data_IF_320453825979
#
_entry.id   IF_320453825979
#
_cell.length_a   1.000
_cell.length_b   1.000
_cell.length_c   1.000
_cell.angle_alpha   90.00
_cell.angle_beta   90.00
_cell.angle_gamma   90.00
#
_symmetry.space_group_name_H-M   'P 1'
#
loop_
_entity.id
_entity.type
_entity.pdbx_description
1 polymer ?
#
# COMPACT_ATOMS: atom_id res chain seq x y z
N UNK A 1 -20.41 -18.86 2.82
CA UNK A 1 -20.98 -18.05 1.69
C UNK A 1 -19.16 -17.77 0.94
N UNK A 2 -19.30 -18.04 -0.75
CA UNK A 2 -17.88 -17.51 -0.71
C UNK A 2 -17.60 -16.00 -1.04
N UNK A 3 -16.79 -15.36 0.51
CA UNK A 3 -16.44 -14.13 0.02
C UNK A 3 -16.04 -13.88 -1.25
N UNK A 4 -16.43 -12.66 -2.05
CA UNK A 4 -15.76 -12.33 -3.44
C UNK A 4 -14.55 -11.98 -3.18
N UNK A 5 -13.80 -11.71 -4.08
CA UNK A 5 -12.39 -10.93 -3.97
C UNK A 5 -11.81 -10.55 -5.43
N UNK A 6 -11.25 -9.53 -5.27
CA UNK A 6 -10.87 -8.69 -6.28
C UNK A 6 -9.39 -9.05 -6.07
N UNK A 7 -9.28 -9.19 -7.75
CA UNK A 7 -7.29 -9.61 -7.95
C UNK A 7 -6.99 -8.57 -8.66
N UNK A 8 -5.30 -8.89 -8.44
CA UNK A 8 -4.21 -8.18 -9.22
C UNK A 8 -3.19 -8.36 -9.45
N UNK A 9 -2.62 -7.73 -10.15
CA UNK A 9 -1.44 -8.47 -10.49
C UNK A 9 -0.26 -7.41 -10.13
N UNK A 10 0.94 -7.68 -10.35
CA UNK A 10 2.06 -6.81 -10.70
C UNK A 10 2.50 -6.53 -12.02
N UNK A 11 3.45 -5.34 -12.84
CA UNK A 11 2.86 -5.14 -14.56
C UNK A 11 3.39 -6.03 -15.05
N UNK A 12 4.39 -6.97 -14.82
CA UNK A 12 4.98 -8.26 -15.75
C UNK A 12 3.95 -9.43 -15.67
N UNK A 13 2.97 -9.17 -14.34
CA UNK A 13 2.09 -10.65 -13.90
C UNK A 13 2.84 -11.43 -13.33
N UNK A 14 3.94 -11.84 -12.88
CA UNK A 14 4.82 -12.69 -11.96
C UNK A 14 4.00 -12.70 -10.57
N UNK A 15 3.88 -11.38 -10.17
CA UNK A 15 3.26 -11.46 -8.65
C UNK A 15 1.96 -11.53 -8.90
N UNK A 16 0.59 -12.49 -8.32
CA UNK A 16 -0.58 -11.70 -8.27
C UNK A 16 -1.21 -11.63 -6.72
N UNK A 17 -1.91 -10.69 -6.44
CA UNK A 17 -2.63 -10.71 -5.25
C UNK A 17 -4.34 -10.57 -5.52
N UNK A 18 -4.94 -11.16 -4.56
CA UNK A 18 -6.27 -11.34 -4.60
C UNK A 18 -6.49 -11.05 -2.93
N UNK A 19 -7.41 -10.23 -2.80
CA UNK A 19 -8.37 -10.30 -1.31
C UNK A 19 -9.24 -9.54 -1.15
N UNK A 20 -9.88 -10.04 -0.02
CA UNK A 20 -11.81 -9.75 0.36
C UNK A 20 -12.44 -8.49 -0.69
N UNK A 21 -13.55 -8.35 -1.58
CA UNK A 21 -14.08 -7.52 -1.49
C UNK A 21 -14.76 -6.85 -0.74
N UNK A 22 -15.12 -6.85 0.81
CA UNK A 22 -15.20 -6.41 1.64
C UNK A 22 -14.20 -5.48 2.54
N UNK A 23 -13.25 -5.84 1.66
CA UNK A 23 -11.68 -5.09 2.89
C UNK A 23 -11.49 -3.67 1.56
N UNK A 24 -11.79 -4.46 0.50
CA UNK A 24 -11.41 -3.54 -0.54
C UNK A 24 -12.42 -2.40 -0.15
N UNK A 25 -13.62 -2.22 -0.05
CA UNK A 25 -14.45 -1.35 -0.12
C UNK A 25 -14.73 -0.17 1.49
N UNK A 26 -13.53 -0.83 2.25
CA UNK A 26 -13.52 -0.04 3.25
C UNK A 26 -12.63 1.19 2.86
N UNK A 27 -13.04 2.16 3.00
CA UNK A 27 -12.53 3.52 2.27
C UNK A 27 -11.15 4.33 3.62
N UNK A 28 -12.09 3.99 4.40
CA UNK A 28 -11.30 4.29 6.01
C UNK A 28 -10.09 3.52 6.12
N UNK A 29 -9.79 1.95 5.77
CA UNK A 29 -8.40 1.39 5.69
C UNK A 29 -7.51 2.09 4.36
N UNK A 30 -8.22 2.83 3.62
CA UNK A 30 -7.03 3.24 2.01
C UNK A 30 -7.13 4.56 2.98
N UNK A 31 -5.38 4.91 2.52
CA UNK A 31 -4.67 5.76 2.88
C UNK A 31 -3.15 5.83 1.49
N UNK A 32 -3.31 7.69 1.42
CA UNK A 32 -1.83 8.35 1.07
C UNK A 32 -1.17 8.67 1.78
N UNK A 33 0.33 8.02 1.61
CA UNK A 33 1.74 8.37 2.51
C UNK A 33 2.46 9.52 1.89
N UNK A 34 2.43 10.68 2.14
CA UNK A 34 2.76 11.22 1.76
C UNK A 34 4.53 11.78 2.18
N UNK A 35 5.19 10.85 3.45
CA UNK A 35 6.57 10.55 3.67
C UNK A 35 7.72 10.11 2.63
N UNK A 36 8.59 10.78 2.89
CA UNK A 36 9.63 10.26 2.01
C UNK A 36 10.13 8.91 1.53
N UNK A 37 10.14 8.09 2.01
CA UNK A 37 10.45 6.53 1.76
C UNK A 37 9.00 6.06 0.84
N UNK A 38 7.77 6.78 1.23
CA UNK A 38 6.74 6.13 0.55
C UNK A 38 6.01 6.78 -0.78
N UNK A 39 6.98 7.72 -0.80
CA UNK A 39 7.08 8.53 -2.45
C UNK A 39 8.13 8.03 -2.90
N UNK A 40 9.31 7.96 -2.49
CA UNK A 40 10.25 7.01 -3.44
C UNK A 40 9.65 5.52 -3.80
N UNK A 41 8.91 4.96 -2.97
CA UNK A 41 8.84 3.14 -3.46
C UNK A 41 7.37 3.70 -4.82
N UNK A 42 6.38 4.53 -3.99
CA UNK A 42 5.16 4.86 -4.99
C UNK A 42 5.55 5.32 -6.13
N UNK A 43 6.72 5.88 -6.64
CA UNK A 43 6.96 6.24 -7.77
C UNK A 43 6.64 7.80 -8.01
N UNK A 44 5.54 8.58 -6.81
CA UNK A 44 4.59 9.55 -7.14
C UNK A 44 4.59 10.62 -5.80
N UNK A 45 3.97 11.57 -5.77
CA UNK A 45 3.50 12.33 -4.56
C UNK A 45 3.57 11.65 -3.41
N UNK A 46 2.50 10.42 -3.40
CA UNK A 46 2.60 10.05 -2.12
C UNK A 46 2.58 7.92 -2.50
N UNK A 47 2.23 7.20 -1.60
CA UNK A 47 1.95 6.03 -2.11
C UNK A 47 0.35 5.70 -1.40
N UNK A 48 0.18 4.98 -2.30
CA UNK A 48 -1.51 4.63 -2.37
C UNK A 48 -1.73 3.44 -1.84
N UNK A 49 -2.44 3.22 -0.65
CA UNK A 49 -2.27 1.66 -0.20
C UNK A 49 -3.49 1.30 0.81
N UNK A 50 -3.70 0.27 0.89
CA UNK A 50 -4.92 -0.48 1.90
C UNK A 50 -4.30 -1.26 3.10
N UNK A 51 -4.60 -0.50 4.03
CA UNK A 51 -4.37 -1.32 5.38
C UNK A 51 -5.08 -2.46 5.59
N UNK A 52 -4.46 -3.80 5.74
CA UNK A 52 -4.92 -4.97 5.67
C UNK A 52 -4.30 -6.17 6.55
N UNK A 53 -4.97 -7.37 7.16
CA UNK A 53 -4.20 -8.29 7.79
C UNK A 53 -3.53 -8.62 6.89
N UNK A 54 -2.34 -9.13 7.15
CA UNK A 54 -1.93 -10.50 6.20
C UNK A 54 -2.00 -11.97 5.94
N UNK A 55 -2.85 -11.83 6.59
CA UNK A 55 -4.37 -13.40 6.89
C UNK A 55 -5.14 -13.07 5.54
N UNK A 56 -5.45 -11.84 5.08
CA UNK A 56 -6.60 -11.39 4.32
C UNK A 56 -5.92 -11.35 2.91
N UNK A 57 -5.15 -11.38 2.68
CA UNK A 57 -3.79 -11.16 1.13
C UNK A 57 -3.38 -12.26 0.94
N UNK A 58 -3.71 -12.84 -0.04
CA UNK A 58 -3.31 -13.74 -1.10
C UNK A 58 -2.33 -13.25 -1.73
N UNK A 59 -1.47 -13.69 -1.83
CA UNK A 59 -0.03 -13.34 -2.61
C UNK A 59 0.30 -14.91 -3.58
N UNK A 60 0.54 -14.67 -4.61
CA UNK A 60 1.21 -15.55 -5.71
C UNK A 60 2.62 -15.28 -6.29
N UNK A 61 3.01 -15.91 -6.29
CA UNK A 61 4.74 -15.72 -6.93
C UNK A 61 5.87 -15.46 -5.79
N UNK A 62 6.97 -14.91 -5.89
CA UNK A 62 8.26 -14.68 -5.03
C UNK A 62 8.47 -13.02 -5.06
N UNK A 63 7.87 -12.21 -4.36
CA UNK A 63 8.54 -11.09 -4.06
C UNK A 63 9.76 -11.23 -3.22
N UNK A 64 11.04 -10.28 -4.02
CA UNK A 64 11.63 -9.63 -3.09
C UNK A 64 11.26 -8.41 -1.85
N UNK A 65 12.32 -9.26 -0.55
CA UNK A 65 11.85 -8.19 0.38
C UNK A 65 13.18 -7.06 0.37
N UNK A 66 13.06 -6.07 0.87
CA UNK A 66 13.89 -5.17 1.29
C UNK A 66 13.72 -4.25 2.37
N UNK A 67 14.49 -4.20 3.68
CA UNK A 67 14.73 -3.62 4.88
C UNK A 67 15.03 -2.49 4.58
N UNK A 68 13.99 -1.75 4.58
CA UNK A 68 13.91 -0.47 5.06
C UNK A 68 14.42 0.17 6.40
N UNK A 69 15.34 0.74 6.46
CA UNK A 69 15.93 1.41 8.29
C UNK A 69 15.74 2.79 7.94
N UNK A 70 15.23 3.52 6.96
CA UNK A 70 15.53 5.18 6.80
C UNK A 70 14.14 5.78 6.37
N UNK A 71 12.94 5.20 7.98
CA UNK A 71 11.64 5.32 7.89
C UNK A 71 11.59 6.44 8.76
N UNK A 72 10.79 7.53 8.58
CA UNK A 72 10.32 8.61 9.23
C UNK A 72 9.27 8.45 10.27
N UNK A 73 9.20 7.01 10.50
CA UNK A 73 8.69 6.16 11.99
C UNK A 73 9.81 5.88 12.84
N UNK A 74 11.27 5.75 12.47
CA UNK A 74 12.16 5.34 13.19
C UNK A 74 12.03 3.94 13.03
N UNK A 75 11.09 3.11 12.76
CA UNK A 75 10.51 1.73 12.59
C UNK A 75 11.33 1.36 11.44
N UNK A 76 12.05 -0.02 11.39
CA UNK A 76 11.97 -0.84 9.76
C UNK A 76 11.28 -1.05 9.11
N UNK A 77 10.75 -1.15 8.16
CA UNK A 77 9.80 -1.56 7.39
C UNK A 77 10.23 -2.40 6.18
N UNK A 78 10.12 -3.95 6.22
CA UNK A 78 10.08 -4.86 5.01
C UNK A 78 9.23 -4.60 4.01
N UNK A 79 9.74 -4.09 3.10
CA UNK A 79 8.81 -3.60 1.51
C UNK A 79 9.33 -5.02 0.21
N UNK A 80 7.95 -5.68 0.06
CA UNK A 80 7.87 -6.29 -0.75
C UNK A 80 7.53 -6.02 -2.07
N UNK A 81 8.08 -6.51 -3.05
CA UNK A 81 8.25 -5.51 -4.76
C UNK A 81 8.67 -7.14 -5.69
N UNK A 82 8.22 -6.81 -7.22
CA UNK A 82 8.74 -7.58 -7.87
C UNK A 82 10.24 -7.49 -8.40
N UNK A 83 11.23 -8.16 -8.60
CA UNK A 83 12.65 -8.30 -8.68
C UNK A 83 12.14 -8.15 -10.10
N UNK A 84 11.36 -8.55 -10.94
CA UNK A 84 11.76 -8.97 -12.43
C UNK A 84 11.69 -7.19 -12.86
N UNK A 85 9.75 -6.63 -12.80
CA UNK A 85 9.04 -4.94 -13.18
C UNK A 85 9.45 -4.24 -11.79
N UNK A 86 9.76 -4.29 -10.75
CA UNK A 86 10.23 -3.19 -9.85
C UNK A 86 8.47 -2.74 -9.36
N UNK A 87 7.57 -3.04 -9.49
CA UNK A 87 6.62 -2.92 -8.52
C UNK A 87 6.42 -2.98 -7.14
N UNK A 88 5.80 -2.22 -6.40
CA UNK A 88 6.02 -2.50 -4.95
C UNK A 88 4.14 -3.16 -4.59
N UNK A 89 4.81 -4.00 -4.12
CA UNK A 89 3.81 -5.12 -3.66
C UNK A 89 2.86 -4.67 -1.83
N UNK A 90 3.53 -4.67 -0.84
CA UNK A 90 3.05 -4.26 0.35
C UNK A 90 4.42 -3.87 1.24
N UNK A 91 3.86 -3.47 2.18
CA UNK A 91 5.34 -2.61 3.17
C UNK A 91 4.61 -3.27 4.29
N UNK A 92 5.78 -3.82 5.14
CA UNK A 92 5.00 -4.32 6.60
C UNK A 92 6.23 -4.24 8.06
N UNK A 93 5.60 -4.07 8.88
CA UNK A 93 6.93 -3.69 9.86
C UNK A 93 6.77 -5.33 10.28
N UNK A 94 8.17 -5.83 10.72
CA UNK A 94 8.35 -7.06 10.62
C UNK A 94 7.97 -7.48 11.95
N UNK A 95 8.01 -6.68 13.18
CA UNK A 95 7.95 -6.67 14.31
C UNK A 95 6.85 -6.84 14.98
N UNK A 96 5.37 -6.23 14.13
CA UNK A 96 4.30 -6.11 14.46
C UNK A 96 3.15 -7.48 14.11
N UNK A 97 2.30 -7.68 14.50
CA UNK A 97 1.18 -8.65 13.56
C UNK A 97 -0.11 -7.91 12.79
N UNK A 98 0.89 -6.79 13.03
CA UNK A 98 -0.66 -5.32 12.89
C UNK A 98 -0.90 -5.71 11.02
N UNK A 99 -1.31 -4.92 10.39
CA UNK A 99 -1.44 -4.53 9.29
C UNK A 99 -0.90 -4.32 7.76
N UNK A 100 -0.29 -5.01 6.95
CA UNK A 100 0.46 -4.38 5.70
C UNK A 100 0.16 -3.36 5.14
N UNK A 101 0.86 -2.29 4.74
CA UNK A 101 0.27 -1.25 3.52
C UNK A 101 0.45 -2.15 2.03
N UNK A 102 -0.63 -2.85 1.60
CA UNK A 102 -0.60 -3.29 0.39
C UNK A 102 -0.76 -1.96 -0.59
N UNK A 103 0.27 -2.26 -1.41
CA UNK A 103 -0.41 -1.25 -2.57
C UNK A 103 -1.48 -1.41 -3.51
N UNK A 104 -2.50 -0.25 -3.47
CA UNK A 104 -3.12 -0.07 -4.48
C UNK A 104 -3.40 -0.02 -5.97
N UNK A 105 -1.95 0.83 -6.39
CA UNK A 105 -1.56 0.68 -7.82
C UNK A 105 -1.82 -0.26 -8.77
N UNK A 106 -1.24 -1.10 -8.09
CA UNK A 106 -1.54 -2.56 -8.87
C UNK A 106 -3.29 -3.15 -9.73
N UNK A 107 -4.04 -2.12 -8.88
CA UNK A 107 -5.75 -2.74 -8.74
C UNK A 107 -6.11 -2.01 -10.23
N UNK A 108 -7.31 -2.85 -10.62
CA UNK A 108 -7.50 -1.77 -11.82
C UNK A 108 -8.82 -0.42 -11.49
N UNK A 109 -9.51 -1.05 -9.88
CA UNK A 109 -10.15 0.28 -9.22
C UNK A 109 -9.34 0.87 -8.97
N UNK A 110 -9.30 2.21 -8.08
CA UNK A 110 -8.84 2.71 -7.58
C UNK A 110 -9.78 3.15 -6.64
N UNK A 111 -10.21 2.98 -5.44
CA UNK A 111 -11.40 3.55 -4.20
C UNK A 111 -10.44 4.91 -3.94
N UNK A 112 -11.65 5.78 -3.51
CA UNK A 112 -11.04 7.39 -2.98
C UNK A 112 -10.76 6.78 -1.62
N UNK A 113 -9.31 7.35 -1.15
CA UNK A 113 -9.01 7.15 0.17
C UNK A 113 -9.83 7.59 1.35
N UNK A 114 -9.99 7.05 2.12
CA UNK A 114 -10.24 7.89 3.68
C UNK A 114 -9.41 8.38 4.84
N UNK A 115 -7.94 8.29 4.43
CA UNK A 115 -7.23 9.34 4.77
C UNK A 115 -5.97 9.28 4.30
N UNK A 116 -5.37 10.66 4.74
CA UNK A 116 -3.96 10.61 4.31
C UNK A 116 -3.15 10.93 5.44
N UNK A 117 -1.30 10.82 5.34
CA UNK A 117 -0.92 10.39 6.41
C UNK A 117 0.78 11.44 5.94
N UNK A 118 0.98 11.59 7.11
CA UNK A 118 2.32 12.85 7.04
C UNK A 118 1.96 14.23 6.01
N UNK A 119 0.96 14.27 6.07
CA UNK A 119 0.53 15.86 5.33
C UNK A 119 1.26 16.50 5.24
N UNK A 120 2.32 17.11 6.50
CA UNK A 120 3.61 18.00 6.26
C UNK A 120 4.58 17.54 5.39
N UNK A 121 4.99 16.74 4.66
CA UNK A 121 5.22 16.35 3.61
C UNK A 121 4.68 16.09 2.42
N UNK A 122 3.12 16.34 2.50
CA UNK A 122 2.96 17.36 1.03
C UNK A 122 3.31 17.92 -0.09
N UNK A 123 3.53 17.95 -0.88
CA UNK A 123 4.00 18.99 -1.81
C UNK A 123 2.76 20.18 -1.49
N UNK A 124 3.50 21.39 -1.45
CA UNK A 124 2.56 23.18 -0.88
C UNK A 124 1.67 23.27 -2.00
N UNK A 125 1.80 22.78 -3.36
CA UNK A 125 0.85 22.95 -4.65
C UNK A 125 -0.17 22.12 -4.36
N UNK A 126 0.04 20.50 -3.91
CA UNK A 126 -0.97 19.64 -4.00
C UNK A 126 -2.01 19.82 -2.74
N UNK A 127 -3.23 20.01 -3.36
CA UNK A 127 -4.46 20.25 -2.90
C UNK A 127 -4.79 19.07 -1.66
N UNK A 128 -5.61 19.54 -0.36
CA UNK A 128 -6.13 18.06 0.31
C UNK A 128 -7.30 17.33 -0.71
N UNK A 129 -7.17 16.43 -0.24
CA UNK A 129 -8.71 15.80 -1.17
C UNK A 129 -10.10 16.24 0.51
N UNK A 130 -10.70 16.37 -0.52
CA UNK A 130 -12.07 16.70 0.50
C UNK A 130 -12.63 15.37 1.59
N UNK A 131 -13.15 15.48 2.30
CA UNK A 131 -13.60 14.29 3.15
C UNK A 131 -13.03 13.16 3.51
N UNK A 132 -11.59 13.44 3.83
CA UNK A 132 -10.62 12.41 4.21
C UNK A 132 -10.06 12.74 5.65
N UNK A 133 -10.10 12.16 6.65
CA UNK A 133 -8.62 12.52 7.71
C UNK A 133 -7.21 12.59 7.13
N UNK A 134 -7.21 13.51 7.81
CA UNK A 134 -5.11 14.27 7.58
C UNK A 134 -4.56 13.94 8.84
N UNK A 135 -3.29 13.37 9.02
CA UNK A 135 -2.22 13.22 9.79
C UNK A 135 -0.79 13.14 9.78
#
# INVERSE_FOLDING_TARGET
MTTSTIPSKCLCGQITVSIPQTEFNKTDSIGLCYCKTCRQIGGCLASYNLYILEKDVKIEGQPKIYEDKNTDSGTTIQRAFCSNCGSSIYGKNPKSVGPIALRLGMFDELPKPGMALYCKRRPDWVKPIDDIDEH
#
